data_IF_752712911325
#
_entry.id   IF_752712911325
#
_cell.length_a   1.000
_cell.length_b   1.000
_cell.length_c   1.000
_cell.angle_alpha   90.00
_cell.angle_beta   90.00
_cell.angle_gamma   90.00
#
_symmetry.space_group_name_H-M   'P 1'
#
loop_
_entity.id
_entity.type
_entity.pdbx_description
1 polymer ?
#
# COMPACT_ATOMS: atom_id res chain seq x y z
N UNK A 1 -1.38 22.88 2.50
CA UNK A 1 -2.49 21.54 2.07
C UNK A 1 -1.58 20.74 3.09
N UNK A 2 -1.74 20.04 3.82
CA UNK A 2 -0.99 19.85 5.11
C UNK A 2 -1.45 17.85 4.34
N UNK A 3 -0.57 17.59 3.38
CA UNK A 3 -0.94 16.69 3.14
C UNK A 3 -0.60 15.14 4.73
N UNK A 4 -1.36 14.28 4.54
CA UNK A 4 -1.99 13.84 6.51
C UNK A 4 -0.69 12.61 5.59
N UNK A 5 0.50 12.53 6.51
CA UNK A 5 1.06 11.36 6.65
C UNK A 5 0.33 9.89 6.18
N UNK A 6 -0.64 9.68 7.08
CA UNK A 6 -1.43 8.05 7.06
C UNK A 6 -2.72 8.45 6.79
N UNK A 7 -3.64 8.05 5.35
CA UNK A 7 -4.76 8.52 5.44
C UNK A 7 -5.51 6.83 5.50
N UNK A 8 -6.71 7.28 5.65
CA UNK A 8 -7.67 5.80 5.86
C UNK A 8 -7.23 4.93 4.81
N UNK A 9 -7.80 3.63 4.58
CA UNK A 9 -7.33 2.42 4.00
C UNK A 9 -7.83 2.82 2.25
N UNK A 10 -9.30 3.69 2.54
CA UNK A 10 -9.89 3.82 1.30
C UNK A 10 -9.41 4.50 0.32
N UNK A 11 -8.96 5.44 1.10
CA UNK A 11 -8.45 7.10 0.37
C UNK A 11 -6.69 6.27 0.24
N UNK A 12 -6.18 5.72 0.67
CA UNK A 12 -4.68 5.35 0.38
C UNK A 12 -4.91 4.13 -0.68
N UNK A 13 -5.73 3.78 -1.07
CA UNK A 13 -6.15 2.62 -2.01
C UNK A 13 -6.14 3.57 -3.04
N UNK A 14 -7.31 4.51 -3.18
CA UNK A 14 -7.72 5.54 -4.16
C UNK A 14 -6.42 5.60 -4.94
N UNK A 15 -4.99 6.65 -4.13
CA UNK A 15 -4.18 7.20 -4.67
C UNK A 15 -3.12 6.34 -5.38
N UNK A 16 -3.01 5.18 -4.69
CA UNK A 16 -2.56 4.12 -5.13
C UNK A 16 -2.90 3.43 -6.31
N UNK A 17 -3.93 3.36 -6.73
CA UNK A 17 -5.07 3.00 -7.73
C UNK A 17 -4.31 3.95 -9.13
N UNK A 18 -4.34 5.45 -8.70
CA UNK A 18 -4.34 6.41 -9.49
C UNK A 18 -2.80 6.59 -9.54
N UNK A 19 -1.83 6.51 -9.02
CA UNK A 19 -0.18 6.45 -8.99
C UNK A 19 0.47 5.07 -9.57
N UNK A 20 0.13 5.07 -11.10
CA UNK A 20 0.95 3.92 -11.36
C UNK A 20 1.01 2.55 -11.66
N UNK A 21 -0.54 2.56 -11.41
CA UNK A 21 -1.42 1.13 -10.96
C UNK A 21 -0.59 0.23 -9.69
N UNK A 22 0.25 0.99 -8.76
CA UNK A 22 0.70 0.87 -7.62
C UNK A 22 0.14 -0.28 -6.43
N UNK A 23 -1.06 0.35 -6.43
CA UNK A 23 -2.27 -0.86 -5.91
C UNK A 23 -2.06 -2.01 -6.38
N UNK A 24 -2.81 -2.23 -7.37
CA UNK A 24 -2.59 -3.32 -8.29
C UNK A 24 -1.47 -4.50 -7.76
N UNK A 25 0.31 -3.43 -8.02
CA UNK A 25 1.41 -4.19 -8.28
C UNK A 25 1.67 -4.53 -6.45
N UNK A 26 1.24 -3.80 -5.95
CA UNK A 26 1.33 -4.32 -4.12
C UNK A 26 0.33 -5.39 -3.59
N UNK A 27 -0.28 -5.50 -4.03
CA UNK A 27 -2.13 -6.57 -4.44
C UNK A 27 -1.21 -7.68 -4.56
N UNK A 28 -0.82 -7.71 -6.02
CA UNK A 28 -0.22 -9.21 -6.81
C UNK A 28 1.14 -9.66 -5.42
N UNK A 29 1.95 -8.77 -5.29
CA UNK A 29 3.10 -9.36 -4.90
C UNK A 29 2.94 -9.71 -3.19
N UNK A 30 1.81 -9.23 -3.07
CA UNK A 30 1.74 -9.63 -1.75
C UNK A 30 0.96 -11.09 -1.55
N UNK A 31 -0.09 -11.32 -2.53
CA UNK A 31 -1.08 -12.04 -2.62
C UNK A 31 -0.19 -13.88 -3.41
N UNK A 32 0.98 -13.21 -3.72
CA UNK A 32 2.04 -14.07 -3.93
C UNK A 32 2.66 -15.12 -2.84
N UNK A 33 2.66 -14.12 -1.97
CA UNK A 33 3.08 -15.02 -0.03
C UNK A 33 2.26 -15.21 0.70
N UNK A 34 0.88 -14.11 0.83
CA UNK A 34 0.24 -14.09 1.91
C UNK A 34 -1.13 -14.79 0.99
N UNK A 35 -1.88 -15.45 1.28
CA UNK A 35 -3.18 -15.77 1.26
C UNK A 35 -4.23 -14.61 0.87
N UNK A 36 -4.12 -13.80 1.55
CA UNK A 36 -5.06 -12.57 1.49
C UNK A 36 -4.76 -11.16 1.64
N UNK A 37 -4.82 -10.00 0.75
CA UNK A 37 -4.15 -8.59 1.45
C UNK A 37 -5.04 -7.75 2.02
N UNK A 38 -4.39 -7.93 3.37
CA UNK A 38 -4.92 -7.08 4.54
C UNK A 38 -4.91 -5.52 4.08
N UNK A 39 -6.35 -4.43 3.51
CA UNK A 39 -6.22 -3.79 2.86
C UNK A 39 -6.16 -2.62 4.39
N UNK A 40 -6.62 -3.25 5.48
CA UNK A 40 -6.60 -2.54 6.73
C UNK A 40 -4.81 -1.43 6.78
N UNK A 41 -3.72 -2.36 6.77
CA UNK A 41 -2.60 -2.07 6.54
C UNK A 41 -2.45 -1.06 5.73
N UNK A 42 -2.71 -0.70 4.62
CA UNK A 42 -2.75 0.58 4.22
C UNK A 42 -2.52 2.16 4.90
N UNK A 43 -3.60 1.93 5.81
CA UNK A 43 -3.54 3.03 6.57
C UNK A 43 -2.76 3.02 8.18
N UNK A 44 -2.14 2.03 8.15
CA UNK A 44 -0.83 2.10 8.96
C UNK A 44 0.74 2.43 8.42
N UNK A 45 0.63 2.12 7.26
CA UNK A 45 1.33 2.94 6.27
C UNK A 45 1.62 4.48 5.81
N UNK A 46 2.53 5.12 5.99
CA UNK A 46 2.91 6.31 5.50
C UNK A 46 2.57 6.75 3.51
N UNK A 47 1.85 7.60 3.88
CA UNK A 47 1.96 7.70 2.18
C UNK A 47 2.93 7.95 1.15
N UNK A 48 3.97 8.75 2.31
CA UNK A 48 5.56 8.27 1.24
C UNK A 48 5.97 7.55 1.12
N UNK A 49 6.23 6.42 2.18
CA UNK A 49 6.74 4.87 1.85
C UNK A 49 5.84 4.46 0.74
N UNK A 50 5.13 4.56 0.82
CA UNK A 50 3.77 3.62 0.07
C UNK A 50 3.51 4.45 -1.32
N UNK A 51 4.07 5.25 -1.66
CA UNK A 51 4.50 6.06 -3.43
C UNK A 51 5.84 5.67 -3.31
N UNK A 52 6.81 5.92 -2.88
CA UNK A 52 8.25 5.67 -2.81
C UNK A 52 9.01 4.51 -2.73
N UNK A 53 8.99 3.73 -1.84
CA UNK A 53 9.44 2.38 -1.27
C UNK A 53 9.13 1.65 -2.74
N UNK A 54 10.54 0.24 -2.67
CA UNK A 54 10.10 -0.67 -3.64
C UNK A 54 8.88 -1.33 -3.41
N UNK A 55 7.83 -2.21 -4.46
CA UNK A 55 6.96 -2.84 -4.36
C UNK A 55 7.54 -4.34 -3.79
N UNK A 56 8.21 -4.76 -3.90
CA UNK A 56 8.57 -6.07 -2.70
C UNK A 56 9.25 -5.34 -1.89
N UNK A 57 9.41 -4.42 -1.45
CA UNK A 57 10.02 -4.16 -0.18
C UNK A 57 8.51 -3.43 1.03
N UNK A 58 7.72 -3.34 0.20
CA UNK A 58 6.53 -2.72 0.83
C UNK A 58 5.59 -4.41 0.95
N UNK A 59 5.94 -4.90 -0.06
CA UNK A 59 4.94 -6.31 0.50
C UNK A 59 5.36 -7.20 1.62
N UNK A 60 6.71 -7.34 1.86
CA UNK A 60 7.45 -7.90 2.99
C UNK A 60 6.71 -7.28 4.42
N UNK A 61 6.21 -6.08 4.22
CA UNK A 61 5.57 -5.42 5.38
C UNK A 61 3.99 -5.70 6.21
N UNK A 62 3.33 -6.78 4.65
CA UNK A 62 2.27 -7.68 5.06
C UNK A 62 2.48 -8.94 5.19
N UNK A 63 3.46 -9.59 5.37
CA UNK A 63 3.70 -10.69 5.82
C UNK A 63 3.81 -10.70 7.56
N UNK A 64 3.19 -11.37 8.12
CA UNK A 64 3.33 -11.57 9.59
C UNK A 64 3.57 -13.00 9.81
#
# INVERSE_FOLDING_TARGET
MNVADHLPAATARAVLQGYRRRYQALRDAVTETEDVFREDLLAEQSMADLLTVSILSLADRWRS
#
